data_IF_989533509457
#
_entry.id   IF_989533509457
#
_cell.length_a   1.000
_cell.length_b   1.000
_cell.length_c   1.000
_cell.angle_alpha   90.00
_cell.angle_beta   90.00
_cell.angle_gamma   90.00
#
_symmetry.space_group_name_H-M   'P 1'
#
loop_
_entity.id
_entity.type
_entity.pdbx_description
1 polymer ?
#
# COMPACT_ATOMS: atom_id res chain seq x y z
N UNK A 1 3.42 46.54 -30.00
CA UNK A 1 4.04 45.88 -29.32
C UNK A 1 3.80 45.26 -27.97
N UNK A 2 3.38 46.05 -27.33
CA UNK A 2 3.28 45.29 -25.53
C UNK A 2 2.77 44.37 -24.90
N UNK A 3 1.72 43.42 -26.31
CA UNK A 3 0.85 42.14 -25.56
C UNK A 3 1.44 41.03 -25.68
N UNK A 4 2.85 41.08 -26.47
CA UNK A 4 3.76 40.10 -26.85
C UNK A 4 4.35 39.58 -25.49
N UNK A 5 5.09 40.00 -24.19
CA UNK A 5 5.68 40.27 -23.16
C UNK A 5 4.95 39.89 -21.98
N UNK A 6 3.62 39.93 -22.29
CA UNK A 6 2.71 38.98 -21.02
C UNK A 6 2.78 37.69 -21.34
N UNK A 7 2.57 37.28 -22.60
CA UNK A 7 2.03 35.78 -22.39
C UNK A 7 2.91 34.63 -22.20
N UNK A 8 4.92 35.43 -22.41
CA UNK A 8 5.53 34.53 -21.78
C UNK A 8 5.34 33.86 -20.38
N UNK A 9 5.47 34.73 -19.51
CA UNK A 9 5.62 34.31 -18.02
C UNK A 9 4.34 33.56 -17.76
N UNK A 10 3.15 34.10 -18.49
CA UNK A 10 1.89 33.17 -18.29
C UNK A 10 1.97 31.17 -18.69
N UNK A 11 2.21 31.31 -19.73
CA UNK A 11 2.72 29.83 -20.28
C UNK A 11 3.82 28.94 -19.92
N UNK A 12 4.87 29.81 -18.91
CA UNK A 12 6.29 29.28 -18.40
C UNK A 12 5.08 29.26 -17.19
N UNK A 13 4.62 29.74 -16.38
CA UNK A 13 3.78 29.32 -15.15
C UNK A 13 3.21 27.91 -15.55
N UNK A 14 2.09 27.78 -16.20
CA UNK A 14 1.36 27.34 -17.21
C UNK A 14 2.41 25.33 -17.03
N UNK A 15 3.26 26.09 -17.46
CA UNK A 15 4.37 24.14 -17.70
C UNK A 15 5.06 24.23 -16.53
N UNK A 16 5.43 24.70 -15.74
CA UNK A 16 5.68 24.69 -14.17
C UNK A 16 4.75 23.94 -13.35
N UNK A 17 3.50 24.08 -13.59
CA UNK A 17 1.94 23.31 -12.84
C UNK A 17 2.26 22.54 -13.27
N UNK A 18 1.74 22.10 -14.70
CA UNK A 18 2.41 20.34 -15.09
C UNK A 18 3.16 19.64 -15.06
N UNK A 19 4.64 20.23 -14.33
CA UNK A 19 5.85 19.48 -14.09
C UNK A 19 5.60 18.29 -12.35
N UNK A 20 4.47 18.96 -11.98
CA UNK A 20 4.63 18.64 -10.53
C UNK A 20 4.29 17.00 -11.11
N UNK A 21 3.28 16.30 -11.77
CA UNK A 21 2.92 15.60 -11.77
C UNK A 21 3.37 13.98 -12.00
N UNK A 22 4.82 13.84 -11.14
CA UNK A 22 5.56 12.89 -10.72
C UNK A 22 5.30 11.71 -10.32
N UNK A 23 5.00 10.92 -11.11
CA UNK A 23 4.44 9.52 -10.09
C UNK A 23 5.15 9.19 -8.50
N UNK A 24 4.42 8.95 -7.43
CA UNK A 24 5.26 8.45 -6.16
C UNK A 24 5.79 6.93 -6.16
N UNK A 25 7.09 6.59 -6.43
CA UNK A 25 7.34 5.17 -6.20
C UNK A 25 7.70 4.79 -4.90
N UNK A 26 7.01 3.88 -4.73
CA UNK A 26 7.07 3.34 -3.08
C UNK A 26 7.56 1.73 -3.15
N UNK A 27 8.67 1.44 -2.40
CA UNK A 27 9.40 -0.50 -1.75
C UNK A 27 8.69 -0.18 -0.65
N UNK A 28 7.97 -1.69 -0.71
CA UNK A 28 7.26 -2.52 0.65
C UNK A 28 7.65 -3.21 0.18
N UNK A 29 7.99 -4.37 1.93
CA UNK A 29 8.49 -5.53 2.10
C UNK A 29 9.76 -5.92 2.48
N UNK A 30 10.17 -6.63 2.29
CA UNK A 30 11.87 -7.23 2.52
C UNK A 30 12.20 -6.31 1.60
N UNK A 31 14.13 -5.86 2.02
CA UNK A 31 14.81 -5.78 0.57
C UNK A 31 15.53 -7.12 0.59
N UNK A 32 15.52 -7.75 -0.72
CA UNK A 32 15.85 -9.02 -1.40
C UNK A 32 17.10 -8.77 -2.19
N UNK A 33 18.43 -8.66 -1.64
CA UNK A 33 19.59 -9.23 -2.47
C UNK A 33 19.67 -10.11 -3.13
N UNK A 34 19.49 -10.06 -4.67
CA UNK A 34 20.02 -11.77 -5.61
C UNK A 34 21.21 -12.19 -5.11
N UNK A 35 22.21 -11.59 -5.16
CA UNK A 35 23.58 -12.21 -4.18
C UNK A 35 23.23 -12.72 -2.91
N UNK A 36 22.90 -12.40 -1.97
CA UNK A 36 22.68 -12.57 -0.57
C UNK A 36 21.93 -14.01 -0.88
N UNK A 37 20.95 -14.01 -1.44
CA UNK A 37 20.04 -15.02 -2.27
C UNK A 37 20.83 -16.29 -2.55
N UNK A 38 21.31 -15.95 -3.52
CA UNK A 38 22.09 -17.26 -3.99
C UNK A 38 23.43 -17.27 -3.26
N UNK A 39 24.18 -17.04 -2.16
CA UNK A 39 25.00 -17.06 -1.47
C UNK A 39 24.23 -18.30 0.00
N UNK A 40 22.80 -18.66 -0.13
CA UNK A 40 22.39 -19.55 0.68
C UNK A 40 22.32 -21.16 -0.23
N UNK A 41 22.67 -21.82 0.65
CA UNK A 41 23.44 -23.07 0.75
C UNK A 41 21.87 -23.93 0.99
N UNK A 42 21.22 -24.94 0.31
CA UNK A 42 20.17 -25.91 1.07
C UNK A 42 21.51 -27.15 1.16
N UNK A 43 20.87 -27.47 2.60
CA UNK A 43 21.73 -28.92 3.30
C UNK A 43 22.51 -28.33 4.03
N UNK A 44 23.37 -26.91 3.74
CA UNK A 44 24.43 -26.18 4.75
C UNK A 44 24.05 -24.84 5.74
N UNK A 45 22.51 -24.07 5.24
CA UNK A 45 22.64 -22.79 5.62
C UNK A 45 21.58 -23.21 6.74
N UNK A 46 21.33 -23.17 7.77
CA UNK A 46 20.33 -22.68 8.59
C UNK A 46 19.43 -21.34 9.16
N UNK A 47 18.12 -21.70 9.86
CA UNK A 47 17.23 -20.16 10.14
C UNK A 47 17.91 -19.49 10.47
N UNK A 48 19.11 -20.15 11.47
CA UNK A 48 19.45 -18.23 11.98
C UNK A 48 20.83 -17.78 10.75
N UNK A 49 21.50 -18.57 10.18
CA UNK A 49 22.30 -18.08 8.61
C UNK A 49 21.29 -17.63 7.89
N UNK A 50 19.85 -17.84 7.76
CA UNK A 50 19.17 -16.76 6.64
C UNK A 50 18.69 -16.08 7.11
N UNK A 51 18.30 -15.80 8.35
CA UNK A 51 17.75 -14.46 9.28
C UNK A 51 19.04 -13.42 9.41
N UNK A 52 20.42 -13.92 9.54
CA UNK A 52 21.50 -12.91 9.80
C UNK A 52 22.01 -12.68 8.20
N UNK A 53 21.56 -12.82 6.95
CA UNK A 53 21.58 -12.44 6.00
C UNK A 53 20.82 -11.57 5.21
N UNK A 54 19.31 -12.34 5.03
CA UNK A 54 18.40 -11.39 4.64
C UNK A 54 17.41 -10.62 5.69
N UNK A 55 17.74 -10.87 6.99
CA UNK A 55 16.80 -10.26 8.22
C UNK A 55 15.87 -11.52 8.83
N UNK A 56 14.51 -10.62 9.37
CA UNK A 56 13.38 -11.76 9.79
C UNK A 56 12.84 -11.51 8.36
N UNK A 57 12.02 -12.88 8.30
CA UNK A 57 11.02 -13.03 7.13
C UNK A 57 9.84 -11.94 6.91
N UNK A 58 8.77 -11.44 5.69
CA UNK A 58 7.97 -11.08 6.05
C UNK A 58 6.64 -11.47 7.00
N UNK A 59 6.50 -13.27 7.00
CA UNK A 59 6.07 -13.75 7.41
C UNK A 59 6.11 -15.40 7.48
N UNK A 60 5.78 -15.80 8.48
CA UNK A 60 6.01 -17.55 8.64
C UNK A 60 4.79 -18.59 8.02
N UNK A 61 4.76 -19.47 7.53
CA UNK A 61 3.36 -20.36 7.34
C UNK A 61 2.86 -20.73 8.35
N UNK A 62 1.55 -20.45 7.86
CA UNK A 62 0.66 -20.57 9.07
C UNK A 62 0.15 -21.69 10.00
N UNK A 63 0.44 -22.87 8.80
CA UNK A 63 0.48 -24.48 9.28
C UNK A 63 1.78 -25.19 9.69
N UNK A 64 2.96 -24.36 9.20
CA UNK A 64 4.46 -24.95 9.40
C UNK A 64 5.46 -23.80 9.68
N UNK A 65 5.90 -24.18 11.08
CA UNK A 65 7.32 -22.80 10.93
C UNK A 65 8.41 -23.25 10.20
N UNK A 66 7.96 -24.15 9.22
CA UNK A 66 9.50 -24.72 8.73
C UNK A 66 9.09 -23.69 7.20
N UNK A 67 8.75 -22.85 6.58
CA UNK A 67 7.77 -22.07 5.40
C UNK A 67 7.85 -20.53 5.91
N UNK A 68 9.62 -20.00 5.43
CA UNK A 68 9.56 -18.67 5.54
C UNK A 68 9.22 -17.86 4.17
N UNK A 69 9.01 -16.76 4.39
CA UNK A 69 8.27 -16.00 3.05
C UNK A 69 9.18 -14.37 3.13
N UNK A 70 9.45 -14.02 2.20
CA UNK A 70 10.49 -13.00 1.83
C UNK A 70 9.46 -11.87 1.07
N UNK A 71 9.10 -10.76 1.24
CA UNK A 71 7.67 -10.38 0.26
C UNK A 71 8.54 -8.83 -0.25
N UNK A 72 9.17 -8.24 -1.47
CA UNK A 72 9.14 -7.25 -1.99
C UNK A 72 8.71 -6.91 -2.62
N UNK A 73 7.80 -5.79 -2.88
CA UNK A 73 7.28 -4.76 -3.82
C UNK A 73 7.39 -3.51 -3.81
N UNK A 74 7.47 -3.35 -5.65
CA UNK A 74 7.72 -1.64 -5.75
C UNK A 74 6.43 -1.36 -6.75
N UNK A 75 5.59 -0.13 -6.14
CA UNK A 75 5.15 0.31 -6.76
C UNK A 75 5.01 1.94 -7.33
N UNK A 76 4.08 1.70 -8.04
CA UNK A 76 3.86 3.11 -8.74
C UNK A 76 2.68 3.55 -8.53
N UNK A 77 2.39 4.97 -8.28
CA UNK A 77 1.37 5.60 -8.10
C UNK A 77 1.54 6.74 -8.86
N UNK A 78 0.49 7.13 -9.80
CA UNK A 78 0.22 8.73 -10.87
C UNK A 78 -1.04 9.27 -10.04
N UNK A 79 -0.58 10.47 -10.10
CA UNK A 79 -1.73 11.61 -8.91
C UNK A 79 -2.32 10.69 -7.90
N UNK A 80 -3.72 10.82 -8.29
CA UNK A 80 -5.05 10.54 -7.26
C UNK A 80 -5.06 9.00 -7.42
N UNK A 81 -4.62 8.22 -9.03
CA UNK A 81 -4.36 7.17 -9.11
C UNK A 81 -4.32 6.22 -8.27
N UNK A 82 -4.90 4.99 -8.04
CA UNK A 82 -4.33 3.88 -6.73
C UNK A 82 -3.17 3.17 -7.43
N UNK A 83 -2.01 2.70 -6.39
CA UNK A 83 -0.96 2.42 -6.57
C UNK A 83 -0.80 1.45 -7.63
N UNK A 84 0.07 1.10 -8.68
CA UNK A 84 -0.13 -0.03 -9.89
C UNK A 84 1.53 -0.74 -9.02
N UNK A 85 1.54 -1.80 -8.69
CA UNK A 85 2.35 -3.07 -9.17
C UNK A 85 3.44 -3.33 -9.83
N UNK A 86 5.00 -2.53 -9.54
CA UNK A 86 6.00 -2.47 -10.86
C UNK A 86 6.84 -3.79 -11.06
N UNK A 87 6.38 -4.08 -9.37
CA UNK A 87 8.10 -5.53 -9.42
C UNK A 87 7.78 -6.19 -8.44
N UNK A 88 7.68 -6.84 -8.21
CA UNK A 88 7.33 -8.20 -6.69
C UNK A 88 8.03 -9.16 -6.94
N UNK A 89 8.47 -9.39 -5.82
CA UNK A 89 9.69 -10.71 -6.07
C UNK A 89 9.06 -11.29 -4.00
N UNK A 90 8.81 -12.30 -4.44
CA UNK A 90 8.72 -13.77 -3.38
C UNK A 90 9.41 -14.63 -3.01
N UNK A 91 10.36 -14.42 -2.40
CA UNK A 91 11.28 -15.56 -1.83
C UNK A 91 10.75 -16.43 -0.66
N UNK A 92 10.64 -17.72 -1.25
CA UNK A 92 10.23 -18.81 -0.09
C UNK A 92 11.32 -19.41 0.28
N UNK A 93 11.63 -19.90 1.54
CA UNK A 93 12.39 -20.77 2.09
C UNK A 93 11.99 -22.13 2.36
N UNK A 94 12.45 -22.74 2.50
CA UNK A 94 11.55 -24.17 3.06
C UNK A 94 12.71 -24.86 4.05
N UNK A 95 12.27 -24.93 5.32
CA UNK A 95 13.43 -25.61 6.01
C UNK A 95 12.77 -27.20 6.07
N UNK A 96 13.54 -27.69 7.20
CA UNK A 96 13.51 -29.63 7.38
C UNK A 96 13.49 -29.34 8.59
N UNK A 97 12.49 -30.12 9.14
CA UNK A 97 12.73 -30.59 10.86
C UNK A 97 13.86 -30.08 11.62
N UNK A 98 15.41 -30.66 11.03
CA UNK A 98 16.41 -29.71 12.25
C UNK A 98 16.64 -28.37 11.72
N UNK A 99 15.77 -27.63 11.20
CA UNK A 99 15.86 -26.47 10.73
C UNK A 99 16.80 -25.75 9.28
N UNK A 100 17.61 -26.55 8.64
CA UNK A 100 18.47 -26.23 7.81
C UNK A 100 17.74 -25.97 6.58
N UNK A 101 17.85 -25.33 5.24
CA UNK A 101 17.66 -25.16 4.22
C UNK A 101 17.50 -26.12 3.27
N UNK A 102 16.30 -26.51 3.14
CA UNK A 102 15.76 -27.53 2.02
C UNK A 102 15.64 -26.73 0.53
N UNK A 103 15.17 -25.72 0.50
CA UNK A 103 15.02 -25.59 -1.08
C UNK A 103 14.45 -23.58 -0.40
N UNK A 104 15.02 -23.58 -1.67
CA UNK A 104 14.55 -21.84 -2.03
C UNK A 104 14.31 -21.15 -3.51
N UNK A 105 12.63 -21.13 -3.36
CA UNK A 105 12.15 -21.08 -4.49
C UNK A 105 11.29 -19.16 -4.79
N UNK A 106 11.82 -19.04 -5.71
CA UNK A 106 11.84 -16.95 -6.16
C UNK A 106 10.31 -16.99 -7.19
N UNK A 107 9.64 -16.38 -6.56
CA UNK A 107 8.58 -15.96 -7.76
C UNK A 107 8.18 -14.08 -7.66
N UNK A 108 7.89 -14.00 -9.15
CA UNK A 108 7.56 -12.51 -9.45
C UNK A 108 6.17 -12.41 -9.53
N UNK A 109 5.62 -11.31 -10.25
CA UNK A 109 4.73 -10.47 -10.62
C UNK A 109 3.61 -11.83 -10.91
N UNK A 110 3.78 -12.73 -11.43
CA UNK A 110 2.65 -13.51 -11.42
C UNK A 110 1.84 -14.12 -10.81
N UNK A 111 2.29 -14.06 -9.41
CA UNK A 111 1.36 -14.03 -8.10
C UNK A 111 0.95 -12.80 -7.68
N UNK A 112 0.66 -11.53 -8.35
CA UNK A 112 0.01 -10.42 -8.12
C UNK A 112 -1.76 -10.85 -8.56
N UNK A 113 -2.17 -11.38 -7.85
CA UNK A 113 -3.80 -11.03 -7.78
C UNK A 113 -4.65 -9.83 -7.85
N UNK A 114 -5.45 -9.21 -8.76
CA UNK A 114 -6.16 -8.02 -8.61
C UNK A 114 -7.50 -8.24 -8.28
N UNK A 115 -7.99 -7.99 -6.75
CA UNK A 115 -8.88 -7.91 -6.43
C UNK A 115 -9.88 -7.22 -7.02
N UNK A 116 -11.07 -6.94 -7.57
CA UNK A 116 -11.96 -6.28 -7.68
C UNK A 116 -13.24 -6.33 -6.65
N UNK A 117 -13.31 -5.32 -5.63
CA UNK A 117 -14.00 -5.29 -4.10
C UNK A 117 -15.81 -5.47 -5.06
N UNK A 118 -16.49 -6.17 -4.29
CA UNK A 118 -18.17 -5.64 -4.87
C UNK A 118 -18.76 -4.77 -4.39
N UNK A 119 -19.30 -4.10 -5.60
CA UNK A 119 -19.96 -2.71 -5.61
C UNK A 119 -21.46 -2.92 -4.77
N UNK A 120 -21.66 -3.93 -4.00
CA UNK A 120 -22.71 -3.72 -3.11
C UNK A 120 -22.35 -3.13 -1.77
N UNK A 121 -23.49 -2.35 -2.08
CA UNK A 121 -23.78 -1.78 -0.84
C UNK A 121 -24.37 -2.54 0.64
N UNK A 122 -24.42 -3.14 1.28
CA UNK A 122 -24.75 -3.23 3.00
C UNK A 122 -25.94 -2.00 3.10
N UNK A 123 -26.93 -2.31 2.85
CA UNK A 123 -28.19 -1.60 3.36
C UNK A 123 -27.80 -1.46 4.70
N UNK A 124 -27.27 -0.04 5.34
CA UNK A 124 -27.42 -0.28 7.22
C UNK A 124 -28.48 0.35 7.36
N UNK A 125 -29.21 0.42 8.48
CA UNK A 125 -30.32 1.03 9.52
C UNK A 125 -29.90 2.12 9.71
N UNK A 126 -28.83 2.91 9.43
CA UNK A 126 -28.62 4.11 9.78
C UNK A 126 -29.15 5.38 9.33
N UNK A 127 -29.83 6.50 9.82
CA UNK A 127 -29.84 7.35 9.87
C UNK A 127 -29.29 8.04 8.20
N UNK A 128 -30.11 8.54 7.78
CA UNK A 128 -29.10 9.36 5.64
C UNK A 128 -29.97 10.79 6.50
N UNK A 129 -28.44 11.53 6.90
CA UNK A 129 -29.08 12.50 6.71
C UNK A 129 -28.39 13.53 5.34
N UNK A 130 -29.30 14.10 4.91
CA UNK A 130 -28.72 15.01 3.75
C UNK A 130 -27.33 15.83 3.98
N UNK A 131 -26.27 16.10 3.01
CA UNK A 131 -25.17 16.76 3.45
C UNK A 131 -25.56 18.39 3.90
N UNK A 132 -26.86 19.00 3.61
CA UNK A 132 -27.11 20.18 3.51
C UNK A 132 -28.28 20.31 4.79
N UNK A 133 -28.20 19.21 5.74
CA UNK A 133 -29.18 19.19 6.72
C UNK A 133 -27.86 18.55 7.95
N UNK A 134 -26.69 18.00 7.69
CA UNK A 134 -25.73 18.10 8.08
C UNK A 134 -24.83 19.32 8.78
N UNK A 135 -24.98 20.23 7.46
CA UNK A 135 -24.31 21.09 7.41
C UNK A 135 -25.34 22.71 7.62
N UNK A 136 -26.64 22.34 7.49
CA UNK A 136 -27.38 23.72 8.05
C UNK A 136 -28.71 23.61 9.16
N UNK A 137 -28.82 22.11 9.23
CA UNK A 137 -29.40 21.35 10.47
C UNK A 137 -29.62 21.91 12.21
N UNK A 138 -27.60 22.09 12.19
CA UNK A 138 -27.50 22.68 13.56
C UNK A 138 -27.68 24.33 13.67
N UNK A 139 -28.22 25.25 12.50
CA UNK A 139 -28.05 26.65 12.58
C UNK A 139 -29.75 26.94 13.04
N UNK A 140 -29.56 27.45 14.19
CA UNK A 140 -31.00 27.72 14.76
C UNK A 140 -31.64 26.56 16.07
N UNK A 141 -30.80 25.81 16.24
CA UNK A 141 -31.24 24.72 17.31
C UNK A 141 -30.90 25.30 19.22
N UNK A 142 -30.26 26.55 18.94
CA UNK A 142 -29.37 27.02 19.99
C UNK A 142 -30.31 27.89 20.87
N UNK A 143 -31.66 28.02 20.35
CA UNK A 143 -32.93 29.20 20.82
C UNK A 143 -33.63 28.46 22.14
N UNK A 144 -34.14 27.20 21.60
CA UNK A 144 -35.21 26.73 22.44
C UNK A 144 -34.91 25.80 23.54
N UNK A 145 -33.56 26.04 24.23
CA UNK A 145 -33.50 25.13 25.86
C UNK A 145 -34.03 26.34 26.63
N UNK A 146 -35.14 26.80 26.73
CA UNK A 146 -35.97 27.78 27.97
C UNK A 146 -36.85 27.28 27.71
N UNK A 147 -38.10 26.67 27.48
CA UNK A 147 -39.22 26.14 27.71
C UNK A 147 -40.13 25.40 28.59
N UNK A 148 -39.50 25.57 29.88
CA UNK A 148 -40.34 24.38 31.13
C UNK A 148 -41.38 24.35 30.58
N UNK A 149 -42.20 22.71 30.97
CA UNK A 149 -43.76 22.61 30.60
C UNK A 149 -44.69 23.10 32.07
N UNK A 150 -45.31 23.53 31.61
CA UNK A 150 -46.35 24.14 32.53
C UNK A 150 -46.74 22.86 33.50
N UNK A 151 -47.19 22.72 34.77
CA UNK A 151 -47.70 21.79 35.18
C UNK A 151 -49.39 22.00 35.34
#
# INVERSE_FOLDING_TARGET
MKFALLKVPTAVAAAALLAGCAGVHAHKGAVIDPQLVTSIQPGIDNKASVEKLLGRPSFTGQFSQTDWYYVARDTKQVAFGNPRVRKQTVLHVRFDQAGNVRSIDRTGRELVASVDPADRKTPTLGRQRSFFEELFGNIGTVGSAGAAPPQ
#
